data_IF_130521572474
#
_entry.id   IF_130521572474
#
_cell.length_a   1.000
_cell.length_b   1.000
_cell.length_c   1.000
_cell.angle_alpha   90.00
_cell.angle_beta   90.00
_cell.angle_gamma   90.00
#
_symmetry.space_group_name_H-M   'P 1'
#
loop_
_entity.id
_entity.type
_entity.pdbx_description
1 polymer ?
#
# COMPACT_ATOMS: atom_id res chain seq x y z
N UNK A 1 2.22 -15.23 -5.64
CA UNK A 1 2.87 -13.70 -5.55
C UNK A 1 3.56 -13.05 -4.13
N UNK A 2 4.74 -12.57 -4.36
CA UNK A 2 5.46 -12.63 -2.78
C UNK A 2 5.79 -10.81 -3.32
N UNK A 3 5.59 -10.03 -2.12
CA UNK A 3 5.38 -8.70 -1.69
C UNK A 3 6.52 -8.83 -0.40
N UNK A 4 7.57 -7.99 -0.83
CA UNK A 4 8.96 -7.64 0.46
C UNK A 4 8.92 -6.23 0.22
N UNK A 5 10.27 -5.98 0.79
CA UNK A 5 10.52 -4.52 1.06
C UNK A 5 11.57 -4.61 1.48
N UNK A 6 12.90 -3.71 0.78
CA UNK A 6 14.32 -3.87 1.44
C UNK A 6 14.55 -2.42 2.24
N UNK A 7 15.28 -2.43 3.17
CA UNK A 7 15.66 -1.52 3.47
C UNK A 7 17.64 -1.47 4.18
N UNK A 8 17.53 -0.04 4.44
CA UNK A 8 19.55 -0.34 5.01
C UNK A 8 19.45 -0.98 6.04
N UNK A 9 20.19 -1.86 7.14
CA UNK A 9 20.26 -2.26 7.91
C UNK A 9 21.53 -1.84 8.94
N UNK A 10 22.54 0.02 8.63
CA UNK A 10 23.15 0.58 9.49
C UNK A 10 22.62 1.24 9.99
N UNK A 11 22.34 1.22 11.73
CA UNK A 11 22.06 2.28 11.92
C UNK A 11 20.80 2.62 11.86
N UNK A 12 19.96 3.97 11.74
CA UNK A 12 18.93 4.28 11.73
C UNK A 12 18.49 5.20 10.45
N UNK A 13 19.44 4.73 9.27
CA UNK A 13 19.33 4.93 7.91
C UNK A 13 18.19 4.66 7.11
N UNK A 14 17.45 3.82 7.14
CA UNK A 14 16.45 3.52 6.38
C UNK A 14 15.35 4.41 6.92
N UNK A 15 15.33 5.29 7.86
CA UNK A 15 14.73 6.55 8.26
C UNK A 15 14.89 7.56 7.37
N UNK A 16 16.01 7.32 7.41
CA UNK A 16 16.31 8.84 6.08
C UNK A 16 16.40 8.66 5.02
N UNK A 17 15.09 7.84 4.38
CA UNK A 17 14.94 7.09 2.83
C UNK A 17 15.06 6.07 2.58
N UNK A 18 16.55 5.47 2.68
CA UNK A 18 17.04 4.22 2.20
C UNK A 18 15.91 3.59 1.99
N UNK A 19 15.01 2.88 1.63
CA UNK A 19 14.13 2.10 1.98
C UNK A 19 13.22 1.58 0.45
N UNK A 20 12.97 0.74 0.00
CA UNK A 20 12.10 0.47 -1.29
C UNK A 20 10.99 -0.58 -1.12
N UNK A 21 10.23 -0.85 -1.94
CA UNK A 21 9.43 -1.88 -2.21
C UNK A 21 10.69 -3.28 -2.98
N UNK A 22 9.93 -4.06 -2.92
CA UNK A 22 10.97 -5.08 -3.41
C UNK A 22 9.71 -6.38 -3.75
N UNK A 23 9.01 -6.66 -5.18
CA UNK A 23 7.79 -6.89 -5.57
C UNK A 23 8.59 -8.17 -5.95
N UNK A 24 8.03 -9.93 -5.95
CA UNK A 24 8.67 -10.91 -7.12
C UNK A 24 7.31 -11.38 -7.16
N UNK A 25 7.15 -11.37 -8.60
CA UNK A 25 6.01 -11.97 -9.61
C UNK A 25 5.79 -13.48 -9.70
N UNK A 26 5.08 -13.98 -9.30
CA UNK A 26 4.64 -15.36 -9.80
C UNK A 26 4.18 -15.71 -11.18
N UNK A 27 5.05 -16.36 -11.84
CA UNK A 27 3.93 -17.05 -13.50
C UNK A 27 2.53 -17.68 -13.58
N UNK A 28 3.10 -18.27 -11.82
CA UNK A 28 1.64 -19.34 -11.68
C UNK A 28 1.32 -18.29 -10.66
N UNK A 29 1.00 -17.41 -10.30
CA UNK A 29 -0.26 -16.87 -9.14
C UNK A 29 -1.39 -17.56 -8.88
N UNK A 30 -1.67 -18.11 -8.23
CA UNK A 30 -2.96 -18.96 -7.63
C UNK A 30 -3.79 -17.94 -7.69
N UNK A 31 -3.97 -16.89 -7.14
CA UNK A 31 -4.32 -15.65 -7.37
C UNK A 31 -4.67 -14.99 -8.62
N UNK A 32 -4.11 -14.79 -10.05
CA UNK A 32 -4.71 -14.24 -11.13
C UNK A 32 -5.81 -13.74 -11.46
N UNK A 33 -6.71 -14.46 -11.16
CA UNK A 33 -8.17 -14.23 -11.57
C UNK A 33 -8.60 -13.42 -11.24
N UNK A 34 -8.41 -12.78 -9.41
CA UNK A 34 -9.14 -12.40 -8.67
C UNK A 34 -8.34 -10.57 -9.10
N UNK A 35 -7.47 -10.13 -10.31
CA UNK A 35 -7.53 -8.95 -9.99
C UNK A 35 -7.55 -8.89 -12.01
N UNK A 36 -7.31 -7.75 -12.16
CA UNK A 36 -7.20 -7.20 -13.96
C UNK A 36 -5.76 -6.71 -14.15
N UNK A 37 -5.56 -6.05 -12.96
CA UNK A 37 -3.93 -5.16 -13.11
C UNK A 37 -3.20 -5.22 -11.70
N UNK A 38 -2.11 -5.68 -12.08
CA UNK A 38 -1.08 -6.06 -11.26
C UNK A 38 0.40 -5.20 -11.59
N UNK A 39 0.61 -3.74 -10.97
CA UNK A 39 1.56 -2.96 -11.57
C UNK A 39 2.75 -2.16 -10.88
N UNK A 40 3.51 -1.54 -11.31
CA UNK A 40 4.52 -0.89 -10.49
C UNK A 40 3.48 0.67 -10.29
N UNK A 41 2.43 1.06 -11.38
CA UNK A 41 2.25 2.21 -11.34
C UNK A 41 0.99 2.71 -10.52
N UNK A 42 -0.01 1.69 -10.26
CA UNK A 42 -0.86 1.25 -9.72
C UNK A 42 -1.27 0.41 -8.34
N UNK A 43 -0.04 -0.58 -8.49
CA UNK A 43 -0.76 -1.87 -7.50
C UNK A 43 0.07 -1.50 -6.10
N UNK A 44 1.57 -0.72 -6.75
CA UNK A 44 2.60 -0.73 -5.51
C UNK A 44 1.56 0.67 -4.19
N UNK A 45 1.37 0.25 -3.06
CA UNK A 45 1.00 1.01 -2.12
C UNK A 45 2.12 1.84 -0.77
N UNK A 46 2.63 2.05 -0.74
CA UNK A 46 3.98 2.81 0.56
C UNK A 46 3.37 3.23 1.24
N UNK A 47 3.04 3.11 2.66
CA UNK A 47 2.92 3.67 3.88
C UNK A 47 4.19 3.96 4.63
N UNK A 48 4.50 5.24 4.52
CA UNK A 48 5.74 5.78 5.44
C UNK A 48 6.00 7.07 6.60
N UNK A 49 6.92 6.83 7.33
CA UNK A 49 6.79 8.10 8.73
C UNK A 49 8.02 9.20 7.85
N UNK A 50 7.72 10.40 7.69
CA UNK A 50 8.72 11.12 7.81
C UNK A 50 9.64 12.34 8.76
N UNK A 51 10.34 12.00 9.37
CA UNK A 51 10.81 13.20 10.50
C UNK A 51 10.59 14.85 10.36
N UNK A 52 10.22 15.18 10.99
CA UNK A 52 9.57 14.99 11.89
C UNK A 52 7.90 14.63 12.22
N UNK A 53 7.28 14.78 11.00
CA UNK A 53 5.69 15.12 11.28
C UNK A 53 5.22 14.62 10.37
N UNK A 54 5.23 14.27 9.00
CA UNK A 54 4.96 13.63 7.70
C UNK A 54 4.29 12.24 8.01
N UNK A 55 3.03 11.93 7.66
CA UNK A 55 2.90 10.64 6.79
C UNK A 55 3.05 10.42 5.09
N UNK A 56 4.17 9.37 4.50
CA UNK A 56 4.03 9.70 3.25
C UNK A 56 3.22 8.32 2.42
N UNK A 57 2.64 8.65 1.22
CA UNK A 57 1.73 7.62 0.66
C UNK A 57 2.72 7.82 -0.45
N UNK A 58 3.06 6.49 -1.11
CA UNK A 58 4.75 6.92 -2.44
C UNK A 58 5.04 7.83 -2.14
N UNK A 59 5.72 8.12 -0.84
CA UNK A 59 7.25 8.96 -0.87
C UNK A 59 6.54 10.13 -1.27
N UNK A 60 5.23 11.00 -1.11
CA UNK A 60 4.77 11.98 -1.01
C UNK A 60 3.24 12.49 -0.18
N UNK A 61 3.85 13.70 1.10
CA UNK A 61 2.95 13.52 1.69
C UNK A 61 3.40 15.13 2.29
N UNK A 62 1.89 15.48 3.15
CA UNK A 62 2.15 16.89 3.78
C UNK A 62 2.38 17.09 5.42
N UNK A 63 3.30 18.34 5.95
CA UNK A 63 3.00 18.33 7.02
C UNK A 63 2.85 19.89 7.39
N UNK A 64 3.05 20.05 8.60
CA UNK A 64 2.58 21.73 9.26
C UNK A 64 3.68 22.68 8.71
N UNK A 65 4.43 22.45 8.27
CA UNK A 65 5.15 23.77 7.56
C UNK A 65 5.05 23.91 5.95
N UNK A 66 4.82 22.63 5.67
CA UNK A 66 4.14 22.42 3.59
C UNK A 66 2.66 21.82 3.85
N UNK A 67 1.66 22.25 3.99
CA UNK A 67 0.34 22.04 3.68
C UNK A 67 0.23 22.01 2.41
N UNK A 68 0.70 22.39 1.55
CA UNK A 68 0.19 22.55 0.10
C UNK A 68 1.52 21.57 -0.74
N UNK A 69 2.19 20.79 -0.24
CA UNK A 69 2.80 19.59 -0.97
C UNK A 69 1.75 18.98 -2.01
N UNK A 70 2.43 18.48 -2.84
CA UNK A 70 1.42 17.21 -3.90
C UNK A 70 1.64 16.05 -2.82
N UNK A 71 0.13 15.43 -3.04
CA UNK A 71 -0.34 14.17 -2.82
C UNK A 71 -0.13 13.28 -3.54
N UNK A 72 -0.16 12.10 -3.05
CA UNK A 72 -0.08 10.48 -3.61
C UNK A 72 -1.48 10.59 -4.83
N UNK A 73 -1.11 10.26 -5.94
CA UNK A 73 -2.42 10.22 -6.80
C UNK A 73 -2.61 8.55 -7.19
N UNK A 74 -2.92 7.46 -7.13
CA UNK A 74 -3.48 6.27 -7.35
C UNK A 74 -4.88 6.59 -8.28
N UNK A 75 -4.15 6.03 -9.75
CA UNK A 75 -5.52 6.27 -10.70
C UNK A 75 -6.26 4.76 -10.72
N UNK A 76 -7.41 5.03 -10.68
CA UNK A 76 -8.03 3.89 -10.70
C UNK A 76 -9.44 3.68 -12.27
N UNK A 77 -9.44 2.98 -12.68
CA UNK A 77 -10.49 2.76 -13.90
C UNK A 77 -12.00 1.90 -13.19
N UNK A 78 -13.13 2.33 -13.41
CA UNK A 78 -13.96 1.64 -12.86
C UNK A 78 -14.38 0.29 -13.69
N UNK A 79 -14.59 -0.81 -12.43
CA UNK A 79 -15.01 -1.51 -13.26
C UNK A 79 -13.80 -2.86 -13.49
N UNK A 80 -12.48 -2.18 -12.97
CA UNK A 80 -11.29 -2.66 -13.00
C UNK A 80 -10.92 -3.23 -11.63
N UNK A 81 -10.48 -4.48 -11.12
CA UNK A 81 -10.18 -4.79 -10.15
C UNK A 81 -8.32 -4.68 -9.97
N UNK A 82 -8.26 -4.42 -9.15
CA UNK A 82 -6.43 -3.85 -8.83
C UNK A 82 -6.22 -4.89 -7.71
N UNK A 83 -4.61 -5.41 -7.85
CA UNK A 83 -3.99 -5.96 -6.91
C UNK A 83 -3.29 -4.67 -6.20
N UNK A 84 -4.28 -4.62 -4.85
CA UNK A 84 -3.53 -3.44 -4.43
C UNK A 84 -2.41 -4.34 -2.97
N UNK A 85 -0.93 -3.38 -3.19
CA UNK A 85 0.19 -4.40 -2.24
C UNK A 85 0.51 -3.55 -1.18
N UNK A 86 -0.31 -3.15 -0.58
CA UNK A 86 0.32 -2.20 0.43
C UNK A 86 1.61 -2.76 1.57
N UNK A 87 2.49 -1.69 1.59
CA UNK A 87 3.71 -1.34 2.18
C UNK A 87 4.18 -1.06 3.50
N UNK A 88 3.66 -1.08 4.71
CA UNK A 88 4.84 -0.25 6.06
C UNK A 88 5.66 -0.47 5.34
N UNK A 89 6.69 1.10 5.08
CA UNK A 89 8.19 1.02 5.22
C UNK A 89 8.53 2.13 6.15
N UNK A 90 7.76 2.48 7.50
CA UNK A 90 7.65 3.25 8.27
C UNK A 90 9.22 3.42 9.02
N UNK A 91 9.86 3.75 9.82
CA UNK A 91 10.25 3.39 10.95
C UNK A 91 10.02 2.91 12.33
N UNK A 92 8.91 3.99 12.95
CA UNK A 92 8.54 3.78 13.57
C UNK A 92 7.17 3.16 13.37
N UNK A 93 6.40 4.13 12.75
CA UNK A 93 5.07 4.52 12.85
C UNK A 93 4.09 3.39 12.36
N UNK A 94 2.98 2.70 12.87
CA UNK A 94 1.85 1.92 12.89
C UNK A 94 1.06 2.71 12.45
N UNK A 95 0.39 2.04 10.61
CA UNK A 95 -0.72 2.97 10.06
C UNK A 95 -2.07 2.13 10.69
N UNK A 96 -3.17 2.85 10.54
CA UNK A 96 -4.53 2.47 10.22
C UNK A 96 -4.88 3.49 8.98
N UNK A 97 -5.05 2.07 8.39
CA UNK A 97 -5.49 2.61 6.57
C UNK A 97 -6.89 2.61 6.40
N UNK A 98 -7.53 3.26 5.22
CA UNK A 98 -9.20 3.07 4.78
C UNK A 98 -9.10 4.23 4.02
N UNK A 99 -9.76 3.66 2.85
CA UNK A 99 -10.35 4.19 1.94
C UNK A 99 -11.38 4.69 2.28
N UNK A 100 -12.07 6.36 1.50
CA UNK A 100 -13.37 6.68 1.31
C UNK A 100 -13.81 6.26 0.23
N UNK A 101 -14.67 5.42 -0.02
CA UNK A 101 -15.95 5.70 -1.04
C UNK A 101 -17.01 6.30 -1.26
N UNK A 102 -17.18 7.20 -2.08
CA UNK A 102 -18.53 7.46 -2.58
C UNK A 102 -19.85 6.64 -3.06
N UNK A 103 -20.24 5.88 -2.28
CA UNK A 103 -21.41 4.86 -2.03
C UNK A 103 -21.85 4.27 -3.38
N UNK A 104 -21.52 3.61 -3.92
CA UNK A 104 -21.17 2.99 -5.07
C UNK A 104 -20.37 1.75 -4.96
N UNK A 105 -21.16 0.81 -4.46
CA UNK A 105 -20.87 -0.68 -4.33
C UNK A 105 -19.16 -1.25 -5.11
N UNK A 106 -17.94 -1.12 -4.35
CA UNK A 106 -17.23 -1.68 -4.05
C UNK A 106 -16.98 -2.56 -2.47
N UNK A 107 -16.17 -3.47 -3.22
CA UNK A 107 -16.29 -5.02 -1.85
C UNK A 107 -14.59 -5.16 -1.93
N UNK A 108 -13.95 -4.73 -0.84
CA UNK A 108 -12.59 -4.85 -0.59
C UNK A 108 -12.42 -6.51 -0.14
N UNK A 109 -11.82 -6.80 -1.00
CA UNK A 109 -10.85 -7.94 -0.04
C UNK A 109 -9.70 -7.93 0.32
N UNK A 110 -9.62 -8.37 1.60
CA UNK A 110 -8.72 -8.33 2.78
C UNK A 110 -7.45 -9.54 2.41
N UNK A 111 -6.53 -9.83 2.18
CA UNK A 111 -5.55 -11.18 1.51
C UNK A 111 -4.00 -11.17 2.70
N UNK A 112 -4.34 -11.90 3.22
CA UNK A 112 -3.37 -12.70 3.32
C UNK A 112 -2.74 -14.03 2.80
N UNK A 113 -1.85 -13.89 2.68
CA UNK A 113 -0.73 -15.09 1.66
C UNK A 113 -1.87 -16.52 1.32
N UNK A 114 -2.83 -16.75 2.36
CA UNK A 114 -3.36 -18.40 2.16
C UNK A 114 -4.77 -18.41 1.89
N UNK A 115 -5.65 -17.32 2.22
CA UNK A 115 -6.72 -17.06 1.69
C UNK A 115 -7.56 -15.79 1.28
N UNK A 116 -7.81 -15.17 0.68
CA UNK A 116 -8.92 -13.66 0.63
C UNK A 116 -10.15 -14.04 1.56
N UNK A 117 -10.42 -13.14 2.75
CA UNK A 117 -11.19 -12.95 3.28
C UNK A 117 -11.66 -11.89 2.74
N UNK A 118 -13.16 -11.68 2.69
CA UNK A 118 -14.05 -10.50 2.79
C UNK A 118 -14.49 -9.36 3.81
N UNK A 119 -13.61 -7.92 3.60
CA UNK A 119 -13.62 -7.45 4.62
C UNK A 119 -14.48 -6.61 4.23
N UNK A 120 -15.50 -6.45 5.53
CA UNK A 120 -16.78 -5.48 5.67
C UNK A 120 -16.84 -4.19 5.30
N UNK A 121 -15.74 -3.97 6.27
CA UNK A 121 -15.53 -1.92 6.70
C UNK A 121 -14.09 -1.83 7.03
N UNK A 122 -13.36 -1.13 6.55
CA UNK A 122 -12.00 -1.25 6.91
C UNK A 122 -10.95 -2.10 7.31
N UNK A 123 -9.62 -2.08 6.84
CA UNK A 123 -8.67 -2.73 7.05
C UNK A 123 -8.14 -2.67 8.58
N UNK A 124 -8.16 -3.77 9.67
CA UNK A 124 -7.99 -3.74 11.02
C UNK A 124 -6.82 -4.86 11.08
N UNK A 125 -5.27 -4.47 11.63
CA UNK A 125 -4.43 -5.60 12.09
C UNK A 125 -3.22 -5.35 10.37
N UNK A 126 -2.41 -5.76 10.81
CA UNK A 126 -1.18 -5.80 9.74
C UNK A 126 -1.60 -6.58 8.63
N UNK A 127 -2.51 -6.18 7.59
CA UNK A 127 -2.66 -6.59 6.38
C UNK A 127 -2.08 -6.13 5.56
N UNK A 128 -1.54 -7.07 4.55
CA UNK A 128 -0.05 -6.77 3.45
C UNK A 128 -0.83 -6.63 2.07
N UNK A 129 -2.47 -6.80 2.19
CA UNK A 129 -3.15 -6.63 0.67
C UNK A 129 -4.17 -6.14 0.80
N UNK A 130 -4.33 -6.06 -0.27
CA UNK A 130 -5.81 -5.07 -0.68
C UNK A 130 -6.70 -5.79 -2.53
N UNK A 131 -7.75 -6.37 -2.36
CA UNK A 131 -8.20 -6.04 -3.94
C UNK A 131 -9.14 -5.10 -3.87
N UNK A 132 -9.51 -4.09 -4.88
CA UNK A 132 -9.80 -2.28 -5.05
C UNK A 132 -10.69 -2.84 -6.23
#
# INVERSE_FOLDING_TARGET
MFWYWYHTHLSTQYCDGLRRPFIIYDPEDPHADLYDVDDDSTSILTLSDYAPDATLINGVGRWSEDPSHDLAIVNIIQGIQYCIQMLNVGCDTAFTFSIEIDSVNHVPYTGSHGNPSVGTLGFEGSINSAIL
#
